data_IF_214742895086
#
_entry.id   IF_214742895086
#
_cell.length_a   1.000
_cell.length_b   1.000
_cell.length_c   1.000
_cell.angle_alpha   90.00
_cell.angle_beta   90.00
_cell.angle_gamma   90.00
#
_symmetry.space_group_name_H-M   'P 1'
#
loop_
_entity.id
_entity.type
_entity.pdbx_description
1 polymer ?
#
# COMPACT_ATOMS: atom_id res chain seq x y z
N UNK A 1 17.23 0.72 26.08
CA UNK A 1 16.46 0.24 24.81
C UNK A 1 16.84 1.67 23.54
N UNK A 2 18.19 1.66 22.93
CA UNK A 2 18.82 2.65 22.50
C UNK A 2 19.61 2.44 20.87
N UNK A 3 19.12 0.65 20.55
CA UNK A 3 20.17 0.13 19.69
C UNK A 3 18.85 -0.15 18.23
N UNK A 4 17.82 0.25 18.44
CA UNK A 4 17.00 -0.26 17.29
C UNK A 4 16.81 1.01 16.31
N UNK A 5 17.06 1.95 16.48
CA UNK A 5 16.78 3.58 15.69
C UNK A 5 17.67 3.37 14.31
N UNK A 6 19.18 2.91 15.14
CA UNK A 6 20.13 3.25 13.86
C UNK A 6 19.97 2.65 12.95
N UNK A 7 18.96 0.88 13.26
CA UNK A 7 19.26 0.06 12.38
C UNK A 7 17.75 0.25 11.22
N UNK A 8 17.05 0.91 11.67
CA UNK A 8 16.25 1.63 10.99
C UNK A 8 16.78 2.48 10.16
N UNK A 9 16.87 3.54 10.42
CA UNK A 9 17.83 4.64 9.67
C UNK A 9 18.78 3.97 8.20
N UNK A 10 19.49 2.86 8.75
CA UNK A 10 20.21 2.10 7.48
C UNK A 10 19.35 1.48 6.34
N UNK A 11 17.84 1.79 6.71
CA UNK A 11 17.15 1.10 5.65
C UNK A 11 16.24 2.29 4.45
N UNK A 12 16.29 3.42 5.13
CA UNK A 12 15.58 4.69 4.29
C UNK A 12 16.60 5.49 3.49
N UNK A 13 17.72 5.54 3.71
CA UNK A 13 18.80 6.86 2.91
C UNK A 13 19.60 6.40 3.17
N UNK A 14 20.47 5.47 1.53
CA UNK A 14 21.55 5.72 1.24
C UNK A 14 22.22 4.80 -0.01
N UNK A 15 20.70 4.43 -0.65
CA UNK A 15 20.52 3.42 -1.98
C UNK A 15 20.58 4.26 -2.97
N UNK A 16 21.45 5.71 -3.31
CA UNK A 16 21.18 5.74 -4.97
C UNK A 16 22.60 6.74 -5.21
N UNK A 17 23.85 5.47 -5.30
CA UNK A 17 24.60 6.16 -6.39
C UNK A 17 25.92 4.78 -6.41
N UNK A 18 26.24 3.69 -6.31
CA UNK A 18 26.90 2.89 -6.85
C UNK A 18 26.63 1.78 -7.61
N UNK A 19 25.31 1.72 -8.07
CA UNK A 19 24.45 1.07 -9.05
C UNK A 19 25.36 1.61 -10.27
N UNK A 20 24.45 2.78 -10.36
CA UNK A 20 25.06 3.53 -11.77
C UNK A 20 26.33 3.70 -11.97
N UNK A 21 27.37 4.03 -11.70
CA UNK A 21 29.09 4.37 -11.58
C UNK A 21 29.52 2.57 -11.99
N UNK A 22 28.95 1.57 -11.28
CA UNK A 22 29.32 0.50 -11.87
C UNK A 22 28.39 -0.10 -13.34
N UNK A 23 27.25 0.41 -13.58
CA UNK A 23 26.58 0.49 -14.91
C UNK A 23 27.55 1.19 -15.68
N UNK A 24 28.00 2.28 -15.79
CA UNK A 24 28.45 3.24 -16.69
C UNK A 24 30.17 2.57 -17.00
N UNK A 25 30.52 2.17 -15.83
CA UNK A 25 31.73 1.17 -16.11
C UNK A 25 31.78 0.54 -16.61
N UNK A 26 30.32 -0.49 -16.86
CA UNK A 26 30.53 -1.52 -17.83
C UNK A 26 30.47 -1.19 -19.00
N UNK A 27 29.38 -0.33 -19.30
CA UNK A 27 29.46 0.47 -20.25
C UNK A 27 30.70 0.87 -21.31
N UNK A 28 31.33 1.57 -20.75
CA UNK A 28 32.62 2.44 -20.95
C UNK A 28 33.59 1.31 -21.44
N UNK A 29 33.54 0.01 -20.81
CA UNK A 29 34.79 -1.05 -20.92
C UNK A 29 34.02 -1.94 -22.04
N UNK A 30 32.85 -1.84 -22.83
CA UNK A 30 32.37 -2.06 -23.70
C UNK A 30 32.43 -1.96 -25.00
N UNK A 31 32.11 0.02 -24.83
CA UNK A 31 32.52 0.64 -26.05
C UNK A 31 34.31 0.59 -26.36
N UNK A 32 35.11 0.50 -25.24
CA UNK A 32 36.37 0.27 -25.46
C UNK A 32 36.85 -0.74 -26.37
N UNK A 33 36.11 -2.01 -25.67
CA UNK A 33 36.36 -2.97 -26.49
C UNK A 33 35.56 -3.45 -27.80
N UNK A 34 34.42 -2.91 -28.09
CA UNK A 34 34.22 -2.79 -29.17
C UNK A 34 35.31 -1.77 -30.53
N UNK A 35 35.58 -0.64 -29.69
CA UNK A 35 36.26 0.37 -30.97
C UNK A 35 38.15 -0.71 -31.18
N UNK A 36 38.13 -1.18 -29.65
CA UNK A 36 39.62 -1.75 -30.53
C UNK A 36 39.77 -3.50 -31.46
N UNK A 37 38.33 -3.57 -31.44
CA UNK A 37 37.98 -4.88 -32.27
C UNK A 37 37.54 -3.72 -33.84
N UNK A 38 37.03 -3.31 -33.59
CA UNK A 38 37.15 -2.12 -35.21
C UNK A 38 38.07 -1.89 -35.44
N UNK A 39 39.08 -0.82 -35.04
CA UNK A 39 40.69 -0.64 -34.97
C UNK A 39 41.65 -2.00 -35.06
N UNK A 40 40.89 -3.07 -34.78
CA UNK A 40 41.97 -4.52 -35.27
C UNK A 40 41.32 -4.61 -36.96
N UNK A 41 39.97 -4.88 -37.19
CA UNK A 41 39.58 -4.88 -38.35
C UNK A 41 40.01 -4.44 -39.21
N UNK A 42 39.61 -3.15 -38.77
CA UNK A 42 40.23 -1.61 -40.38
C UNK A 42 41.61 -2.04 -40.50
N UNK A 43 42.41 -2.39 -39.73
CA UNK A 43 44.10 -2.65 -39.73
C UNK A 43 44.00 -3.67 -40.70
N UNK A 44 43.17 -5.21 -40.49
CA UNK A 44 43.58 -6.23 -41.16
C UNK A 44 42.72 -5.86 -42.20
N UNK A 45 41.56 -5.06 -42.80
CA UNK A 45 41.37 -4.98 -43.96
C UNK A 45 42.41 -3.95 -44.72
N UNK A 46 43.10 -2.99 -44.24
CA UNK A 46 43.99 -2.05 -44.96
C UNK A 46 45.42 -3.00 -45.18
N UNK A 47 45.64 -4.24 -44.41
CA UNK A 47 46.36 -4.87 -44.48
C UNK A 47 46.18 -6.10 -45.65
N UNK A 48 44.88 -6.06 -46.04
CA UNK A 48 44.42 -7.61 -47.00
C UNK A 48 44.63 -6.78 -48.50
N UNK A 49 44.93 -5.99 -48.57
CA UNK A 49 45.11 -5.61 -49.71
C UNK A 49 43.91 -5.27 -51.11
N UNK A 50 44.10 -4.96 -52.02
CA UNK A 50 43.01 -5.18 -53.24
C UNK A 50 43.27 -6.62 -53.54
N UNK A 51 41.83 -6.93 -54.26
CA UNK A 51 41.80 -8.40 -54.49
C UNK A 51 42.46 -9.36 -55.41
N UNK A 52 42.64 -7.89 -56.52
CA UNK A 52 43.73 -8.46 -57.52
C UNK A 52 45.56 -9.04 -56.63
N UNK A 53 45.91 -8.69 -56.11
CA UNK A 53 47.23 -9.10 -54.94
C UNK A 53 47.00 -10.36 -54.18
N UNK A 54 45.59 -10.69 -53.56
CA UNK A 54 45.58 -11.72 -53.07
C UNK A 54 44.22 -12.51 -53.58
N UNK A 55 44.00 -13.26 -54.31
CA UNK A 55 43.38 -14.21 -55.13
C UNK A 55 43.26 -15.14 -54.15
N UNK A 56 41.98 -15.54 -53.54
CA UNK A 56 41.67 -16.49 -52.74
C UNK A 56 42.28 -17.81 -52.70
N UNK A 57 42.66 -18.51 -52.09
CA UNK A 57 43.17 -19.99 -52.11
C UNK A 57 42.77 -20.79 -53.82
N UNK A 58 43.77 -21.21 -54.61
CA UNK A 58 43.38 -21.90 -56.06
C UNK A 58 42.57 -22.68 -56.03
N UNK A 59 41.71 -23.55 -54.84
CA UNK A 59 40.84 -24.93 -54.89
C UNK A 59 39.78 -24.32 -54.78
N UNK A 60 39.49 -23.05 -54.59
CA UNK A 60 37.95 -22.28 -54.54
C UNK A 60 37.35 -22.13 -55.60
N UNK A 61 36.05 -22.91 -56.01
CA UNK A 61 35.22 -21.56 -57.02
C UNK A 61 36.14 -20.38 -57.51
N UNK A 62 35.58 -19.80 -56.54
CA UNK A 62 36.40 -18.21 -57.02
C UNK A 62 37.59 -17.78 -57.71
N UNK A 63 38.63 -18.61 -57.52
CA UNK A 63 39.90 -18.38 -58.50
C UNK A 63 40.08 -19.59 -59.20
N UNK A 64 39.14 -20.18 -59.99
CA UNK A 64 38.90 -20.76 -61.16
C UNK A 64 38.57 -19.65 -62.00
N UNK A 65 37.13 -19.05 -61.77
CA UNK A 65 36.45 -18.30 -62.70
C UNK A 65 37.63 -17.16 -62.78
N UNK A 66 38.11 -16.40 -62.07
CA UNK A 66 38.99 -15.77 -62.72
C UNK A 66 39.52 -16.10 -64.14
N UNK A 67 40.04 -16.72 -64.38
CA UNK A 67 41.27 -17.21 -64.90
C UNK A 67 40.91 -17.31 -66.90
N UNK A 68 39.45 -18.16 -67.26
CA UNK A 68 39.12 -18.47 -68.40
C UNK A 68 37.66 -18.37 -68.39
N UNK A 69 36.54 -17.95 -67.53
CA UNK A 69 35.61 -16.65 -68.55
C UNK A 69 34.36 -18.19 -68.55
N UNK A 70 34.27 -19.47 -69.00
CA UNK A 70 33.58 -20.12 -68.82
C UNK A 70 32.94 -20.82 -67.52
N UNK A 71 31.73 -21.10 -67.84
CA UNK A 71 31.40 -21.91 -66.19
C UNK A 71 31.61 -23.50 -66.89
N UNK A 72 32.41 -24.15 -66.06
CA UNK A 72 32.73 -25.26 -65.71
C UNK A 72 31.48 -25.97 -64.51
N UNK A 73 30.59 -27.10 -65.01
CA UNK A 73 29.86 -27.85 -63.53
C UNK A 73 30.62 -28.97 -63.24
N UNK A 74 31.18 -28.94 -61.92
CA UNK A 74 31.73 -29.75 -61.33
C UNK A 74 31.27 -31.26 -61.82
N UNK A 75 32.57 -31.98 -61.93
CA UNK A 75 32.42 -33.46 -62.28
C UNK A 75 32.68 -33.99 -60.79
N UNK A 76 31.18 -34.82 -60.24
CA UNK A 76 30.95 -35.11 -59.14
C UNK A 76 32.41 -35.61 -58.55
N UNK A 77 33.01 -35.33 -57.51
CA UNK A 77 33.84 -35.64 -56.37
C UNK A 77 32.68 -36.54 -55.15
N UNK A 78 32.58 -37.88 -55.14
CA UNK A 78 31.66 -38.57 -54.72
C UNK A 78 32.27 -39.07 -53.09
N UNK A 79 32.73 -37.69 -52.37
CA UNK A 79 33.42 -38.23 -51.27
C UNK A 79 33.55 -37.02 -49.75
N UNK A 80 32.40 -36.28 -50.43
CA UNK A 80 32.16 -35.44 -48.83
C UNK A 80 30.64 -35.14 -49.21
N UNK A 81 29.70 -36.33 -48.70
CA UNK A 81 28.11 -35.90 -49.57
C UNK A 81 27.60 -34.77 -48.67
N UNK A 82 27.16 -33.96 -49.53
CA UNK A 82 25.79 -32.99 -49.29
C UNK A 82 24.69 -34.13 -48.68
N UNK A 83 24.15 -33.44 -47.63
CA UNK A 83 23.42 -33.71 -47.38
C UNK A 83 21.88 -34.22 -48.38
N UNK A 84 21.87 -35.22 -48.23
CA UNK A 84 20.73 -35.67 -49.49
C UNK A 84 19.46 -34.67 -48.83
N UNK A 85 18.98 -34.20 -50.13
CA UNK A 85 17.75 -33.56 -50.20
C UNK A 85 16.75 -34.40 -49.59
N UNK A 86 16.91 -35.78 -49.56
CA UNK A 86 15.91 -36.83 -48.55
C UNK A 86 16.50 -36.43 -46.76
N UNK A 87 16.87 -36.12 -46.84
CA UNK A 87 18.03 -35.85 -45.10
C UNK A 87 17.22 -34.32 -44.80
N UNK A 88 17.51 -33.09 -45.67
CA UNK A 88 16.76 -31.94 -45.06
C UNK A 88 15.28 -31.86 -45.29
N UNK A 89 14.67 -32.69 -46.34
CA UNK A 89 13.18 -32.86 -46.19
C UNK A 89 12.70 -33.47 -44.54
N UNK A 90 13.21 -34.96 -44.17
CA UNK A 90 13.19 -35.55 -42.99
C UNK A 90 13.05 -34.25 -41.87
N UNK A 91 14.56 -33.62 -41.74
CA UNK A 91 14.44 -32.30 -40.64
C UNK A 91 13.26 -31.85 -40.85
N UNK A 92 13.32 -30.68 -42.39
CA UNK A 92 12.34 -30.06 -42.25
C UNK A 92 10.65 -30.26 -42.10
N UNK A 93 10.10 -31.86 -42.28
CA UNK A 93 9.09 -32.81 -41.46
C UNK A 93 9.01 -32.53 -39.84
N UNK A 94 10.38 -32.91 -39.28
CA UNK A 94 10.10 -32.87 -37.91
C UNK A 94 10.58 -31.92 -37.72
N UNK A 95 10.81 -30.37 -37.97
CA UNK A 95 10.43 -28.93 -37.64
C UNK A 95 8.77 -28.93 -37.76
N UNK A 96 8.25 -29.60 -38.95
CA UNK A 96 7.27 -28.73 -38.88
C UNK A 96 6.45 -29.75 -38.23
N UNK A 97 6.16 -30.96 -37.74
CA UNK A 97 5.91 -31.76 -36.50
C UNK A 97 5.96 -31.17 -35.03
N UNK A 98 6.99 -30.82 -34.69
CA UNK A 98 7.72 -29.90 -33.36
C UNK A 98 6.77 -28.79 -33.56
N UNK A 99 7.05 -27.74 -34.41
CA UNK A 99 5.80 -26.40 -34.18
C UNK A 99 4.43 -26.59 -34.16
N UNK A 100 3.71 -27.86 -34.79
CA UNK A 100 2.37 -28.43 -34.64
C UNK A 100 2.35 -28.53 -33.08
N UNK A 101 3.02 -29.54 -32.51
CA UNK A 101 3.18 -29.84 -31.19
C UNK A 101 3.23 -28.59 -30.35
N UNK A 102 4.41 -27.85 -30.17
CA UNK A 102 4.49 -26.85 -29.33
C UNK A 102 3.04 -25.60 -29.61
N UNK A 103 2.02 -25.35 -31.06
CA UNK A 103 0.85 -25.06 -30.98
C UNK A 103 0.33 -25.39 -30.45
N UNK A 104 0.06 -26.88 -30.68
CA UNK A 104 -1.08 -27.42 -29.48
C UNK A 104 -0.84 -27.09 -28.31
N UNK A 105 0.51 -27.55 -27.82
CA UNK A 105 0.58 -27.44 -25.87
C UNK A 105 0.25 -25.76 -25.54
N UNK A 106 0.25 -25.04 -26.56
CA UNK A 106 0.46 -23.33 -26.62
C UNK A 106 -0.89 -23.40 -26.40
N UNK A 107 -1.81 -23.75 -27.10
CA UNK A 107 -3.25 -23.69 -27.03
C UNK A 107 -4.15 -24.71 -25.93
N UNK A 108 -3.45 -25.66 -25.42
CA UNK A 108 -3.78 -26.85 -24.25
C UNK A 108 -3.48 -26.01 -23.21
N UNK A 109 -2.38 -24.69 -22.97
CA UNK A 109 -2.23 -24.17 -21.89
C UNK A 109 -3.35 -23.25 -21.36
N UNK A 110 -4.46 -23.05 -22.10
CA UNK A 110 -5.68 -21.81 -21.77
C UNK A 110 -5.16 -20.87 -20.83
N UNK A 111 -3.76 -20.31 -21.46
CA UNK A 111 -3.23 -18.96 -20.46
C UNK A 111 -4.61 -17.90 -19.99
N UNK A 112 -5.38 -17.60 -21.27
CA UNK A 112 -5.87 -16.32 -21.45
C UNK A 112 -7.27 -16.74 -20.71
N UNK A 113 -7.91 -18.37 -20.86
CA UNK A 113 -9.04 -18.42 -19.60
C UNK A 113 -8.72 -18.26 -18.53
N UNK A 114 -7.35 -19.09 -18.00
CA UNK A 114 -6.85 -18.72 -16.65
C UNK A 114 -6.55 -17.33 -15.83
N UNK A 115 -6.38 -16.25 -16.27
CA UNK A 115 -6.14 -15.05 -17.02
C UNK A 115 -7.66 -14.22 -16.21
N UNK A 116 -8.63 -14.61 -17.29
CA UNK A 116 -9.56 -14.19 -16.84
C UNK A 116 -10.28 -14.99 -15.38
N UNK A 117 -10.46 -15.80 -15.34
CA UNK A 117 -10.42 -16.46 -14.12
C UNK A 117 -9.83 -15.68 -12.60
N UNK A 118 -8.74 -16.34 -12.92
CA UNK A 118 -8.11 -15.13 -12.03
C UNK A 118 -8.20 -13.72 -11.40
N UNK A 119 -8.35 -13.18 -12.90
CA UNK A 119 -9.06 -11.92 -12.88
C UNK A 119 -10.49 -11.55 -12.04
N UNK A 120 -11.26 -12.51 -12.29
CA UNK A 120 -12.35 -12.96 -11.53
C UNK A 120 -12.94 -13.15 -10.10
N UNK A 121 -11.49 -14.22 -9.80
CA UNK A 121 -11.89 -14.51 -7.88
C UNK A 121 -11.52 -13.13 -7.65
N UNK A 122 -9.79 -12.44 -7.99
CA UNK A 122 -9.27 -11.32 -7.41
C UNK A 122 -10.60 -10.42 -7.53
N UNK A 123 -11.67 -10.26 -8.04
CA UNK A 123 -12.61 -9.22 -8.03
C UNK A 123 -13.50 -9.55 -6.98
N UNK A 124 -14.08 -10.48 -7.19
CA UNK A 124 -14.77 -11.62 -5.97
C UNK A 124 -14.37 -11.37 -4.17
N UNK A 125 -12.96 -11.57 -4.25
CA UNK A 125 -12.23 -11.59 -3.04
C UNK A 125 -12.04 -10.14 -2.36
N UNK A 126 -11.80 -9.11 -3.48
CA UNK A 126 -11.99 -7.68 -3.39
C UNK A 126 -13.63 -7.76 -2.56
N UNK A 127 -14.45 -7.55 -3.01
CA UNK A 127 -15.91 -7.46 -2.75
C UNK A 127 -16.21 -7.99 -1.67
N UNK A 128 -15.90 -9.18 -1.32
CA UNK A 128 -15.47 -9.69 0.25
C UNK A 128 -14.76 -9.15 1.22
N UNK A 129 -13.82 -8.83 1.14
CA UNK A 129 -12.78 -7.73 1.97
C UNK A 129 -13.15 -7.12 2.17
N UNK A 130 -14.33 -5.92 1.32
CA UNK A 130 -14.47 -4.64 1.45
C UNK A 130 -15.89 -4.96 2.76
N UNK A 131 -16.85 -6.41 2.50
CA UNK A 131 -18.09 -6.61 2.91
C UNK A 131 -17.51 -7.03 4.90
N UNK A 132 -16.17 -7.93 4.32
CA UNK A 132 -16.06 -7.95 5.72
C UNK A 132 -15.63 -6.87 6.74
N UNK A 133 -14.92 -6.05 5.98
CA UNK A 133 -14.32 -4.54 6.81
C UNK A 133 -15.58 -4.13 7.39
N UNK A 134 -16.81 -3.90 6.64
CA UNK A 134 -17.49 -3.20 6.78
C UNK A 134 -18.75 -4.05 7.58
N UNK A 135 -18.38 -5.21 8.08
CA UNK A 135 -19.57 -5.97 9.12
C UNK A 135 -18.21 -5.72 10.77
N UNK A 136 -16.85 -5.82 9.97
CA UNK A 136 -16.06 -5.83 11.51
C UNK A 136 -15.95 -4.17 12.03
N UNK A 137 -16.01 -3.27 11.28
CA UNK A 137 -16.37 -2.10 11.74
C UNK A 137 -17.88 -1.96 12.53
N UNK A 138 -18.54 -2.02 11.72
CA UNK A 138 -19.89 -2.37 12.40
C UNK A 138 -20.31 -3.38 13.74
N UNK A 139 -19.58 -4.07 13.79
CA UNK A 139 -19.52 -5.51 15.09
C UNK A 139 -18.36 -4.49 16.14
N UNK A 140 -17.22 -3.51 15.93
CA UNK A 140 -16.78 -2.84 16.65
C UNK A 140 -17.60 -2.16 17.07
N UNK A 141 -18.14 -1.10 16.45
CA UNK A 141 -18.70 -0.09 16.66
C UNK A 141 -19.89 -0.31 17.55
N UNK A 142 -20.36 -1.58 17.64
CA UNK A 142 -21.60 -1.93 18.56
C UNK A 142 -20.99 -2.46 19.65
N UNK A 143 -19.67 -3.09 19.82
CA UNK A 143 -19.04 -3.48 21.50
C UNK A 143 -18.73 -2.23 21.73
N UNK A 144 -18.29 -1.19 21.25
CA UNK A 144 -18.01 -0.02 21.62
C UNK A 144 -19.20 1.34 22.16
N UNK A 145 -20.54 1.35 21.66
CA UNK A 145 -21.36 2.15 21.81
C UNK A 145 -21.37 2.14 24.12
N UNK A 146 -21.25 1.29 24.22
CA UNK A 146 -21.60 0.82 25.92
C UNK A 146 -20.37 2.31 26.52
N UNK A 147 -19.30 2.34 25.29
CA UNK A 147 -18.37 3.39 26.21
C UNK A 147 -18.06 4.68 25.98
N UNK A 148 -17.26 5.16 27.52
CA UNK A 148 -17.42 6.64 27.12
C UNK A 148 -15.79 6.91 27.10
N UNK A 149 -15.36 7.83 26.22
CA UNK A 149 -13.07 8.39 27.08
C UNK A 149 -13.89 9.67 27.46
N UNK A 150 -13.16 9.58 28.82
CA UNK A 150 -12.81 10.72 29.48
C UNK A 150 -11.43 11.30 29.56
N UNK A 151 -11.01 12.44 28.46
CA UNK A 151 -9.94 13.60 28.94
C UNK A 151 -9.46 14.19 29.66
N UNK A 152 -7.99 14.45 30.04
CA UNK A 152 -7.66 15.23 30.83
C UNK A 152 -8.04 15.43 32.37
N UNK A 153 -8.01 14.10 32.96
CA UNK A 153 -7.79 13.44 33.93
C UNK A 153 -6.61 13.08 34.77
N UNK A 154 -6.09 13.69 35.93
CA UNK A 154 -4.70 13.75 35.94
C UNK A 154 -4.07 12.18 36.64
N UNK A 155 -3.12 11.78 35.83
CA UNK A 155 -2.50 10.07 35.85
C UNK A 155 -1.67 10.27 37.44
N UNK A 156 -1.91 9.23 38.42
CA UNK A 156 -1.16 8.65 39.09
C UNK A 156 0.05 7.71 38.61
N UNK A 157 0.98 7.58 38.97
CA UNK A 157 1.87 6.78 38.55
C UNK A 157 1.77 5.13 38.68
N UNK A 158 0.82 4.79 39.72
CA UNK A 158 0.57 3.72 40.15
C UNK A 158 -1.20 3.43 40.27
N UNK A 159 -1.42 4.22 39.76
CA UNK A 159 -3.35 4.22 39.49
C UNK A 159 -3.89 2.46 39.38
N UNK A 160 -4.32 2.17 40.29
CA UNK A 160 -5.19 1.04 40.62
C UNK A 160 -6.27 0.94 39.80
N UNK A 161 -7.21 -0.13 39.10
CA UNK A 161 -8.72 -0.25 38.63
C UNK A 161 -9.34 0.30 39.85
N UNK A 162 -9.43 0.33 41.04
CA UNK A 162 -10.45 1.18 41.98
C UNK A 162 -10.35 2.35 41.73
N UNK A 163 -8.94 2.46 42.15
CA UNK A 163 -8.86 4.34 41.83
C UNK A 163 -9.36 4.81 40.45
N UNK A 164 -8.94 4.19 39.63
CA UNK A 164 -9.11 4.84 38.74
C UNK A 164 -11.03 5.07 38.55
N UNK A 165 -11.95 3.69 38.87
CA UNK A 165 -13.19 3.65 39.09
C UNK A 165 -14.22 4.87 40.15
N UNK A 166 -12.58 5.22 41.16
CA UNK A 166 -13.65 5.83 42.55
C UNK A 166 -13.57 7.31 41.67
N UNK A 167 -12.41 8.03 40.66
CA UNK A 167 -11.82 8.81 40.36
C UNK A 167 -12.85 9.57 39.07
N UNK A 168 -13.61 8.57 38.60
CA UNK A 168 -14.57 8.18 37.67
C UNK A 168 -16.09 8.82 38.41
N UNK A 169 -16.25 8.22 39.16
CA UNK A 169 -17.68 8.48 40.23
C UNK A 169 -17.53 9.78 40.50
N UNK A 170 -16.29 10.59 41.14
CA UNK A 170 -16.02 11.23 42.19
C UNK A 170 -16.22 12.70 40.76
N UNK A 171 -15.80 12.23 39.81
CA UNK A 171 -16.07 13.49 38.60
C UNK A 171 -17.63 13.11 38.57
N UNK A 172 -18.61 12.31 38.41
CA UNK A 172 -19.69 12.27 37.68
C UNK A 172 -20.41 12.74 38.60
N UNK A 173 -20.15 13.24 40.06
CA UNK A 173 -21.35 13.74 41.24
C UNK A 173 -20.62 15.30 41.27
N UNK A 174 -18.94 15.41 41.32
CA UNK A 174 -19.17 16.63 41.50
C UNK A 174 -19.13 17.74 40.27
N UNK A 175 -18.66 17.05 38.92
CA UNK A 175 -18.63 17.94 37.85
C UNK A 175 -19.85 17.89 37.01
N UNK A 176 -20.25 16.43 36.58
CA UNK A 176 -21.23 16.22 35.58
C UNK A 176 -22.80 16.70 37.02
N UNK A 177 -22.59 16.51 38.27
CA UNK A 177 -23.85 16.85 38.99
C UNK A 177 -25.04 15.86 38.94
N UNK A 178 -24.60 14.81 38.43
CA UNK A 178 -25.22 12.95 38.91
C UNK A 178 -25.76 12.66 40.09
N UNK A 179 -26.85 13.50 40.64
CA UNK A 179 -26.65 12.86 42.23
C UNK A 179 -27.18 10.99 42.44
N UNK A 180 -26.40 10.20 43.14
CA UNK A 180 -26.52 9.15 42.81
C UNK A 180 -25.82 8.09 41.61
N UNK A 181 -24.89 8.62 41.33
CA UNK A 181 -23.21 8.23 40.75
C UNK A 181 -22.55 7.52 41.39
N UNK A 182 -22.92 7.66 42.69
CA UNK A 182 -21.55 7.14 43.60
C UNK A 182 -21.99 5.36 43.55
N UNK A 183 -23.16 4.96 43.27
CA UNK A 183 -23.47 3.32 43.50
C UNK A 183 -24.01 3.23 42.57
N UNK A 184 -24.05 1.66 42.08
CA UNK A 184 -24.21 1.54 40.94
C UNK A 184 -26.17 1.27 41.03
N UNK A 185 -26.69 1.84 41.31
CA UNK A 185 -28.20 2.02 41.23
C UNK A 185 -28.59 2.63 39.84
N UNK A 186 -27.68 4.08 39.85
CA UNK A 186 -28.13 4.62 38.52
C UNK A 186 -27.08 4.46 37.55
N UNK A 187 -26.11 4.30 37.37
CA UNK A 187 -24.94 4.19 36.84
C UNK A 187 -23.94 2.94 37.04
N UNK A 188 -24.58 2.05 36.19
CA UNK A 188 -23.45 0.43 36.77
C UNK A 188 -22.49 0.65 35.53
N UNK A 189 -21.22 0.88 36.16
CA UNK A 189 -19.89 0.72 35.80
C UNK A 189 -19.66 -0.75 35.66
N UNK A 190 -18.92 -1.26 34.33
CA UNK A 190 -18.44 -2.13 34.24
C UNK A 190 -17.10 -2.64 34.48
N UNK A 191 -16.32 -1.51 33.46
CA UNK A 191 -14.93 -1.38 34.04
C UNK A 191 -14.43 -0.21 33.11
N UNK A 192 -13.08 0.12 33.89
CA UNK A 192 -12.68 1.43 33.96
C UNK A 192 -11.24 1.28 33.47
N UNK A 193 -10.56 2.08 32.56
CA UNK A 193 -9.01 2.03 33.18
C UNK A 193 -8.39 3.15 31.30
N UNK A 194 -6.85 3.21 32.24
CA UNK A 194 -7.10 4.06 31.38
C UNK A 194 -6.45 3.52 29.79
N UNK A 195 -6.28 3.94 28.51
CA UNK A 195 -5.79 3.90 27.32
C UNK A 195 -4.71 4.22 26.75
N UNK A 196 -3.98 3.06 26.29
CA UNK A 196 -2.70 3.26 25.80
C UNK A 196 -1.64 3.24 26.62
N UNK A 197 -0.21 3.09 26.21
CA UNK A 197 0.66 3.53 27.29
C UNK A 197 1.20 4.63 27.33
N UNK A 198 1.47 4.98 28.63
CA UNK A 198 2.13 6.47 29.71
C UNK A 198 3.15 6.36 28.54
N UNK A 199 2.68 7.85 28.19
CA UNK A 199 4.07 8.60 27.65
C UNK A 199 4.71 9.62 28.38
N UNK A 200 5.72 9.44 29.13
CA UNK A 200 6.56 10.24 30.28
C UNK A 200 6.71 11.30 29.29
N UNK A 201 6.72 11.61 27.85
CA UNK A 201 7.10 13.25 27.42
C UNK A 201 6.00 13.86 26.78
N UNK A 202 5.19 13.68 27.26
CA UNK A 202 3.98 14.45 27.12
C UNK A 202 2.83 14.83 28.47
N UNK A 203 3.22 16.07 28.28
CA UNK A 203 1.77 16.38 29.59
C UNK A 203 0.55 16.23 29.60
N UNK A 204 0.36 15.82 28.54
CA UNK A 204 -1.32 14.87 28.37
C UNK A 204 -1.64 13.80 28.97
N UNK A 205 -2.52 13.75 29.99
CA UNK A 205 -2.66 12.50 30.63
C UNK A 205 -3.57 11.01 29.59
N UNK A 206 -3.32 10.23 29.83
CA UNK A 206 -4.25 9.19 28.93
C UNK A 206 -5.65 9.32 29.34
N UNK A 207 -6.43 8.82 28.50
CA UNK A 207 -7.93 9.17 28.31
C UNK A 207 -8.55 8.00 29.02
N UNK A 208 -9.58 8.52 30.17
CA UNK A 208 -9.99 6.92 30.92
C UNK A 208 -11.06 6.62 29.72
N UNK A 209 -11.24 5.26 29.84
CA UNK A 209 -12.47 4.54 29.24
C UNK A 209 -13.17 3.75 30.35
N UNK A 210 -14.49 4.39 30.08
CA UNK A 210 -15.52 4.09 30.96
C UNK A 210 -16.55 3.02 30.14
N UNK A 211 -17.01 2.00 30.34
CA UNK A 211 -17.54 0.42 29.96
C UNK A 211 -19.10 0.48 31.26
N UNK A 212 -19.98 0.51 30.29
CA UNK A 212 -21.18 0.92 30.66
C UNK A 212 -22.04 -0.53 30.71
N UNK A 213 -22.78 -0.85 31.53
CA UNK A 213 -23.66 -2.56 31.35
C UNK A 213 -25.06 -1.65 30.54
N UNK A 214 -25.44 -0.81 30.84
CA UNK A 214 -25.99 0.04 30.16
C UNK A 214 -26.07 1.28 29.33
N UNK A 215 -27.03 1.18 28.30
CA UNK A 215 -26.51 2.21 27.20
C UNK A 215 -27.90 3.87 27.63
N UNK A 216 -28.31 3.44 28.71
CA UNK A 216 -28.76 4.67 29.05
C UNK A 216 -28.02 5.32 29.87
N UNK A 217 -27.31 4.90 31.11
CA UNK A 217 -26.46 5.24 31.98
C UNK A 217 -25.05 6.26 31.02
N UNK A 218 -24.51 5.27 30.23
CA UNK A 218 -23.98 6.43 29.28
C UNK A 218 -24.29 7.28 28.58
N UNK A 219 -25.57 6.96 28.05
CA UNK A 219 -26.16 8.31 27.27
C UNK A 219 -26.46 9.56 28.12
N UNK A 220 -26.84 9.13 29.56
CA UNK A 220 -26.88 10.27 30.23
C UNK A 220 -25.57 10.85 30.91
N UNK A 221 -24.30 10.05 31.05
CA UNK A 221 -22.93 10.82 31.33
C UNK A 221 -22.74 11.34 29.84
N UNK A 222 -23.11 11.23 28.73
CA UNK A 222 -22.54 11.72 27.68
C UNK A 222 -23.33 13.33 27.49
N UNK A 223 -24.61 12.93 27.74
CA UNK A 223 -25.36 14.55 27.79
C UNK A 223 -25.28 15.40 28.83
N UNK A 224 -24.79 14.89 30.32
CA UNK A 224 -24.17 15.65 31.03
C UNK A 224 -23.08 16.14 31.17
N UNK A 225 -21.88 15.44 30.67
CA UNK A 225 -20.45 15.88 30.03
C UNK A 225 -20.62 16.86 29.03
N UNK A 226 -21.34 16.82 28.07
CA UNK A 226 -21.53 17.77 26.88
C UNK A 226 -21.44 19.19 27.16
N UNK A 227 -23.29 19.10 28.26
CA UNK A 227 -23.70 20.73 29.00
C UNK A 227 -22.10 20.72 29.57
N UNK A 228 -21.74 19.93 30.32
CA UNK A 228 -20.45 20.57 31.55
C UNK A 228 -19.16 21.07 30.52
N UNK A 229 -18.45 20.63 29.58
CA UNK A 229 -18.22 21.45 29.00
C UNK A 229 -18.02 22.67 27.67
N UNK A 230 -19.61 22.66 27.93
CA UNK A 230 -19.91 24.28 27.13
C UNK A 230 -20.36 25.17 28.14
N UNK A 231 -20.85 24.75 29.35
CA UNK A 231 -20.85 25.25 30.55
C UNK A 231 -19.52 25.58 31.64
N UNK A 232 -18.49 25.43 31.59
CA UNK A 232 -17.02 25.29 31.81
C UNK A 232 -15.93 25.95 30.96
N UNK A 233 -16.16 27.27 31.11
CA UNK A 233 -15.14 27.85 30.44
C UNK A 233 -14.19 27.84 31.09
N UNK A 234 -12.66 26.73 29.94
CA UNK A 234 -11.94 26.06 30.15
C UNK A 234 -11.73 25.14 30.94
N UNK A 235 -12.63 24.01 31.20
CA UNK A 235 -12.12 23.07 31.73
C UNK A 235 -11.09 22.00 31.07
N UNK A 236 -10.92 21.16 31.45
CA UNK A 236 -9.42 20.42 30.88
C UNK A 236 -10.23 18.95 30.81
N UNK A 237 -11.31 18.78 31.56
CA UNK A 237 -12.04 17.20 31.47
C UNK A 237 -12.57 17.57 29.95
N UNK A 238 -12.77 16.69 28.95
CA UNK A 238 -13.66 16.52 27.89
C UNK A 238 -14.26 15.06 27.78
N UNK A 239 -15.19 14.99 27.20
CA UNK A 239 -15.87 13.57 27.39
C UNK A 239 -16.49 13.37 25.67
N UNK A 240 -16.15 12.43 25.39
CA UNK A 240 -16.28 11.80 24.15
C UNK A 240 -16.15 10.14 23.98
N UNK A 241 -16.95 10.02 22.71
CA UNK A 241 -17.71 8.24 22.37
C UNK A 241 -16.47 7.88 22.07
N UNK A 242 -16.40 6.44 22.15
CA UNK A 242 -15.46 5.47 21.63
C UNK A 242 -16.18 4.99 20.65
N UNK A 243 -15.49 5.20 19.35
CA UNK A 243 -15.61 4.66 17.99
C UNK A 243 -14.52 3.80 17.57
N UNK A 244 -14.68 3.02 16.61
CA UNK A 244 -13.81 2.21 15.97
C UNK A 244 -12.38 2.81 15.23
N UNK A 245 -11.44 2.43 14.78
CA UNK A 245 -10.14 3.10 14.18
C UNK A 245 -10.54 3.88 13.02
N UNK A 246 -11.73 3.17 12.02
CA UNK A 246 -11.95 3.82 10.31
C UNK A 246 -13.17 5.10 10.62
N UNK A 247 -13.61 5.23 11.73
CA UNK A 247 -14.67 6.24 12.34
C UNK A 247 -13.48 7.18 12.93
N UNK A 248 -12.76 7.13 13.90
CA UNK A 248 -11.80 7.77 14.48
C UNK A 248 -10.87 8.91 13.32
N UNK A 249 -10.40 7.67 12.53
CA UNK A 249 -9.83 8.68 11.62
C UNK A 249 -10.68 9.29 10.60
N UNK A 250 -11.71 9.24 10.18
CA UNK A 250 -12.67 10.08 9.39
C UNK A 250 -12.98 11.10 10.28
N UNK A 251 -13.18 11.38 11.60
CA UNK A 251 -13.61 12.41 12.04
C UNK A 251 -11.86 13.40 12.61
N UNK A 252 -11.18 12.81 12.49
CA UNK A 252 -9.99 13.46 12.77
C UNK A 252 -9.54 14.47 11.69
N UNK A 253 -9.89 13.59 10.15
CA UNK A 253 -10.11 14.31 8.95
C UNK A 253 -11.16 15.35 8.54
N UNK A 254 -12.11 15.14 9.53
CA UNK A 254 -13.34 16.20 9.18
C UNK A 254 -12.85 17.31 10.34
N UNK A 255 -12.44 17.37 11.51
CA UNK A 255 -12.27 18.30 12.66
C UNK A 255 -12.17 19.99 11.66
N UNK A 256 -10.70 19.97 11.13
CA UNK A 256 -10.13 20.99 10.83
C UNK A 256 -11.61 21.57 10.04
N UNK A 257 -12.17 21.28 9.19
CA UNK A 257 -13.58 21.68 8.88
C UNK A 257 -14.46 22.15 9.26
N UNK A 258 -14.74 21.60 10.25
CA UNK A 258 -16.01 21.71 11.86
C UNK A 258 -15.19 22.86 12.34
N UNK A 259 -14.02 23.29 12.11
CA UNK A 259 -13.40 24.29 13.22
C UNK A 259 -13.54 25.59 11.95
N UNK A 260 -13.03 25.31 11.19
CA UNK A 260 -13.23 26.37 9.85
C UNK A 260 -14.75 27.00 9.52
N UNK A 261 -15.71 26.14 9.66
CA UNK A 261 -17.31 26.17 9.68
C UNK A 261 -17.93 27.03 10.82
N UNK A 262 -17.16 26.77 12.05
CA UNK A 262 -17.17 27.79 13.60
C UNK A 262 -17.09 28.72 13.37
N UNK A 263 -15.67 29.02 12.74
CA UNK A 263 -14.91 30.24 12.98
C UNK A 263 -15.17 31.67 11.58
N UNK A 264 -15.72 30.79 10.52
CA UNK A 264 -16.25 31.77 9.96
C UNK A 264 -17.81 32.03 9.87
N UNK A 265 -18.34 31.39 10.13
CA UNK A 265 -19.90 31.44 10.46
C UNK A 265 -20.59 31.24 12.21
N UNK A 266 -20.01 32.61 12.75
CA UNK A 266 -21.28 31.82 14.42
C UNK A 266 -22.34 31.32 14.23
N UNK A 267 -23.22 31.62 13.29
CA UNK A 267 -24.86 31.53 13.20
C UNK A 267 -24.92 29.76 12.90
N UNK A 268 -24.28 29.30 12.25
CA UNK A 268 -24.45 28.02 11.03
C UNK A 268 -24.20 26.71 12.35
N UNK A 269 -25.17 25.83 12.20
CA UNK A 269 -25.06 25.14 13.06
C UNK A 269 -24.01 23.56 12.49
N UNK A 270 -23.08 23.62 13.08
CA UNK A 270 -22.03 22.89 12.71
C UNK A 270 -21.68 21.49 13.76
N UNK A 271 -21.98 20.18 13.60
CA UNK A 271 -21.81 19.40 14.47
C UNK A 271 -21.33 17.84 13.70
N UNK A 272 -20.52 17.30 14.28
CA UNK A 272 -20.11 15.93 14.05
C UNK A 272 -21.16 14.84 14.64
N UNK A 273 -21.83 14.28 13.62
CA UNK A 273 -22.75 12.81 14.01
C UNK A 273 -21.72 11.68 13.46
N UNK A 274 -21.31 10.54 14.56
CA UNK A 274 -20.69 9.79 13.85
C UNK A 274 -19.41 9.33 12.69
N UNK A 275 -19.56 9.25 11.67
CA UNK A 275 -18.83 9.24 10.36
C UNK A 275 -19.31 10.74 9.45
N UNK A 276 -19.96 10.92 9.62
CA UNK A 276 -20.20 13.04 9.19
C UNK A 276 -20.40 14.18 9.64
N UNK A 277 -20.18 14.98 8.88
CA UNK A 277 -20.19 16.67 9.11
C UNK A 277 -21.18 17.22 8.91
N UNK A 278 -22.01 17.82 9.80
CA UNK A 278 -23.16 18.36 9.18
C UNK A 278 -23.24 20.27 9.25
N UNK A 279 -23.33 20.44 8.25
CA UNK A 279 -23.17 22.13 8.04
C UNK A 279 -24.19 22.57 7.66
N UNK A 280 -25.39 22.97 8.52
CA UNK A 280 -26.49 23.28 8.09
C UNK A 280 -27.30 22.69 7.70
N UNK A 281 -27.59 22.61 6.18
CA UNK A 281 -28.26 21.69 5.67
C UNK A 281 -27.46 20.66 4.80
N UNK A 282 -25.64 20.68 4.57
CA UNK A 282 -24.82 19.91 4.11
C UNK A 282 -24.62 18.86 4.80
N UNK A 283 -24.00 17.59 4.36
CA UNK A 283 -23.53 16.17 4.96
C UNK A 283 -21.99 16.16 4.15
N UNK A 284 -21.22 16.14 5.06
CA UNK A 284 -19.75 15.72 4.36
C UNK A 284 -19.46 14.53 5.19
N UNK A 285 -18.18 14.14 4.61
CA UNK A 285 -17.92 12.81 4.83
C UNK A 285 -16.13 12.50 4.13
N UNK A 286 -15.38 11.66 4.88
CA UNK A 286 -14.25 11.69 4.12
C UNK A 286 -13.98 10.47 4.37
N UNK A 287 -13.58 9.95 2.94
CA UNK A 287 -13.35 8.86 2.26
C UNK A 287 -11.70 8.42 1.97
N UNK A 288 -11.55 7.66 3.18
CA UNK A 288 -10.03 6.80 3.43
C UNK A 288 -9.51 6.44 2.27
N UNK A 289 -9.81 6.06 1.50
CA UNK A 289 -8.62 5.86 0.01
C UNK A 289 -8.76 7.09 -0.83
N UNK A 290 -9.18 7.56 -0.85
CA UNK A 290 -9.06 8.79 -1.98
C UNK A 290 -8.88 10.16 -1.28
N UNK A 291 -8.19 9.81 0.29
CA UNK A 291 -7.87 10.64 1.31
C UNK A 291 -8.77 12.37 1.34
N UNK A 292 -9.93 12.51 0.78
CA UNK A 292 -10.88 13.44 0.29
C UNK A 292 -12.01 13.86 1.19
N UNK A 293 -12.45 15.23 1.33
CA UNK A 293 -13.68 15.07 1.94
C UNK A 293 -14.89 15.21 0.77
N UNK A 294 -15.74 14.92 0.71
CA UNK A 294 -16.98 15.00 -0.30
C UNK A 294 -18.03 15.07 0.46
N UNK A 295 -18.69 15.78 -0.43
CA UNK A 295 -20.21 16.32 0.15
C UNK A 295 -21.50 15.11 -0.26
N UNK A 296 -22.11 14.59 0.47
CA UNK A 296 -22.97 13.74 0.52
C UNK A 296 -24.35 14.80 -0.10
N UNK A 297 -24.78 15.47 -0.16
CA UNK A 297 -25.70 16.84 -0.60
C UNK A 297 -25.75 16.56 -2.41
N UNK A 298 -26.23 15.47 -2.59
CA UNK A 298 -26.81 14.94 -3.76
C UNK A 298 -28.29 15.36 -4.14
N UNK A 299 -28.69 16.31 -4.32
CA UNK A 299 -30.40 16.90 -4.46
C UNK A 299 -30.80 17.00 -2.88
#
# INVERSE_FOLDING_TARGET
MGIDIDVWRFKIGLYRHRSVKNKMKQSVLKCNMIMSVLIVLNMLLVLAGDVEMNPGPSGTRQGQISKTGDVIFPQSDNSKGRPSDNELAAILQSLKTDIAEFRQEVRDMNIKEEIVNLKSEIQELRTENVILKDRLDNFENRLKERNVLIFGLKENERETFEECLQLVRDILVNEFRIEGANSDSIICIERTHRVGKKNHNSPNPRPILVSFNRLKGRDLVLSTGRKYVKSAVNSQIRVGEDFSSRVRSIRRALIPKLKEAKSNDENVKAFLKYDKLIIGKSTYTYVLDKKEIICLDNK
#
